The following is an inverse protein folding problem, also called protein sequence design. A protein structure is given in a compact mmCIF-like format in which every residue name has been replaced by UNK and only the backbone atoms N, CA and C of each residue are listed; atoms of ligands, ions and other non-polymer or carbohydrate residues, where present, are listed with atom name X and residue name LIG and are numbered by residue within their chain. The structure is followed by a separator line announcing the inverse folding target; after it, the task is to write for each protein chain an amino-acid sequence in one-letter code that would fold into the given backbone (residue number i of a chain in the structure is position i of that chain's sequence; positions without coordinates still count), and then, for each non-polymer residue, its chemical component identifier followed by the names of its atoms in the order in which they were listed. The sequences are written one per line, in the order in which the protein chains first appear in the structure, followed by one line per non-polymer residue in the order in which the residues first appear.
data_IF_347400665439
#
_entry.id   IF_347400665439
#
_cell.length_a   1.000
_cell.length_b   1.000
_cell.length_c   1.000
_cell.angle_alpha   90.00
_cell.angle_beta   90.00
_cell.angle_gamma   90.00
#
_symmetry.space_group_name_H-M   'P 1'
#
loop_
_entity.id
_entity.type
_entity.pdbx_description
1 polymer ?
#
# COMPACT_ATOMS: atom_id res chain seq x y z
N UNK A 1 20.94 17.94 45.78
CA UNK A 1 20.10 18.87 44.61
C UNK A 1 19.16 17.69 43.39
N UNK A 2 18.11 18.16 43.16
CA UNK A 2 17.19 17.25 42.48
C UNK A 2 17.17 17.72 41.63
N UNK A 3 17.27 16.89 39.94
CA UNK A 3 16.80 16.72 39.06
C UNK A 3 15.42 15.62 38.75
N UNK A 4 14.50 16.20 38.66
CA UNK A 4 13.21 15.96 38.19
C UNK A 4 12.96 15.91 36.97
N UNK A 5 13.04 14.21 35.81
CA UNK A 5 12.99 14.65 34.55
C UNK A 5 11.82 13.79 34.03
N UNK A 6 11.18 14.68 33.57
CA UNK A 6 9.57 15.28 33.24
C UNK A 6 9.65 13.83 32.20
N UNK A 7 9.64 12.85 32.12
CA UNK A 7 9.12 11.47 30.93
C UNK A 7 7.64 11.97 30.44
N UNK A 8 7.84 12.82 28.89
CA UNK A 8 6.46 12.49 28.42
C UNK A 8 6.02 11.48 27.68
N UNK A 9 4.95 10.73 27.95
CA UNK A 9 4.63 9.72 28.37
C UNK A 9 4.09 9.25 26.53
N UNK A 10 4.13 9.87 25.45
CA UNK A 10 3.38 10.11 24.35
C UNK A 10 4.44 10.55 23.11
N UNK A 11 4.90 10.28 22.04
CA UNK A 11 5.51 11.04 21.26
C UNK A 11 4.50 12.29 20.65
N UNK A 12 5.31 13.90 20.94
CA UNK A 12 4.56 14.75 20.68
C UNK A 12 3.85 14.39 19.15
N UNK A 13 2.48 14.42 19.21
CA UNK A 13 1.65 15.01 17.86
C UNK A 13 2.41 16.13 17.40
N UNK A 14 2.53 15.80 16.20
CA UNK A 14 2.91 17.03 15.46
C UNK A 14 2.16 17.11 14.08
N UNK A 15 1.37 18.38 14.27
CA UNK A 15 0.42 18.18 13.00
C UNK A 15 1.30 18.99 12.07
N UNK A 16 0.88 18.80 10.74
CA UNK A 16 1.49 20.08 9.73
C UNK A 16 0.29 20.23 8.85
N UNK A 17 0.29 21.24 8.08
CA UNK A 17 -0.96 21.56 7.20
C UNK A 17 -0.36 21.61 6.07
N UNK A 18 -0.43 20.91 5.04
CA UNK A 18 0.19 21.14 4.06
C UNK A 18 -0.56 21.97 2.55
N UNK A 19 -0.09 22.66 2.22
CA UNK A 19 -0.74 23.40 0.85
C UNK A 19 -0.54 22.26 -0.58
N UNK A 20 -1.46 22.35 -1.35
CA UNK A 20 -1.71 20.95 -2.14
C UNK A 20 -0.02 20.71 -2.87
N UNK A 21 0.75 22.02 -3.18
CA UNK A 21 1.74 21.55 -3.66
C UNK A 21 2.92 21.26 -2.81
N UNK A 22 2.85 21.96 -1.83
CA UNK A 22 3.84 20.97 -0.58
C UNK A 22 3.74 19.38 -0.56
N UNK A 23 2.08 18.96 -0.35
CA UNK A 23 1.92 17.63 -0.51
C UNK A 23 2.35 16.93 -1.72
N UNK A 24 1.96 17.89 -3.16
CA UNK A 24 2.89 16.68 -4.18
C UNK A 24 4.19 16.67 -4.15
N UNK A 25 4.78 17.52 -3.53
CA UNK A 25 6.42 17.32 -3.58
C UNK A 25 7.02 16.31 -2.44
N UNK A 26 5.83 15.43 -1.33
CA UNK A 26 5.39 14.65 -0.87
C UNK A 26 5.59 13.37 -1.31
N UNK A 27 4.35 13.65 -2.19
CA UNK A 27 4.03 12.85 -3.00
C UNK A 27 3.84 12.88 -4.43
N UNK A 28 3.78 12.38 -5.50
CA UNK A 28 3.95 12.87 -6.99
C UNK A 28 2.83 12.99 -7.54
N UNK A 29 1.82 11.88 -7.21
CA UNK A 29 0.34 11.88 -7.54
C UNK A 29 -0.43 13.15 -7.58
N UNK A 30 -0.22 13.76 -6.54
CA UNK A 30 -0.87 14.80 -6.29
C UNK A 30 -0.60 16.23 -7.35
N UNK A 31 0.50 15.37 -7.92
CA UNK A 31 0.60 16.98 -9.19
C UNK A 31 -0.98 17.20 -10.40
N UNK A 32 -1.02 15.83 -10.21
CA UNK A 32 -2.28 15.66 -11.05
C UNK A 32 -3.90 15.32 -10.27
N UNK A 33 -4.50 16.79 -9.20
CA UNK A 33 -5.42 16.63 -8.43
C UNK A 33 -6.59 16.16 -9.34
N UNK A 34 -6.55 16.77 -10.56
CA UNK A 34 -7.72 16.64 -11.21
C UNK A 34 -8.00 15.20 -11.95
N UNK A 35 -7.02 14.51 -12.28
CA UNK A 35 -7.32 12.94 -12.59
C UNK A 35 -7.72 12.52 -11.29
N UNK A 36 -7.03 12.63 -10.14
CA UNK A 36 -7.64 11.98 -8.72
C UNK A 36 -8.83 12.11 -8.38
N UNK A 37 -9.57 13.30 -8.59
CA UNK A 37 -11.01 13.18 -8.56
C UNK A 37 -12.19 12.83 -9.40
N UNK A 38 -11.54 12.99 -10.56
CA UNK A 38 -12.13 12.84 -11.89
C UNK A 38 -12.51 11.17 -11.46
N UNK A 39 -11.15 10.43 -11.34
CA UNK A 39 -11.59 8.96 -11.23
C UNK A 39 -12.12 8.49 -9.72
N UNK A 40 -12.54 9.28 -8.77
CA UNK A 40 -12.69 9.40 -7.48
C UNK A 40 -11.83 8.52 -6.63
N UNK A 41 -10.35 8.74 -6.60
CA UNK A 41 -9.26 7.99 -6.30
C UNK A 41 -8.87 8.58 -5.06
N UNK A 42 -9.46 10.31 -4.92
CA UNK A 42 -8.21 11.04 -4.10
C UNK A 42 -8.48 10.80 -2.86
N UNK A 43 -9.25 10.24 -2.14
CA UNK A 43 -9.93 10.07 -0.57
C UNK A 43 -8.79 8.30 -0.65
N UNK A 44 -8.82 7.34 -0.79
CA UNK A 44 -7.68 6.07 -1.01
C UNK A 44 -6.23 7.06 -1.69
N UNK A 45 -5.86 7.55 -2.58
CA UNK A 45 -4.46 7.96 -2.25
C UNK A 45 -4.03 9.14 -1.44
N UNK A 46 -4.58 9.60 -0.70
CA UNK A 46 -4.55 10.47 0.83
C UNK A 46 -4.00 9.58 1.60
N UNK A 47 -5.27 8.89 1.84
CA UNK A 47 -4.69 7.37 3.18
C UNK A 47 -3.64 7.19 2.76
N UNK A 48 -3.92 6.12 1.23
CA UNK A 48 -2.17 5.59 0.97
C UNK A 48 -0.72 6.61 1.34
N UNK A 49 -0.67 7.30 0.54
CA UNK A 49 0.26 8.51 0.95
C UNK A 49 0.58 8.59 2.46
N UNK A 50 0.11 8.26 3.53
CA UNK A 50 0.03 9.23 4.65
C UNK A 50 1.03 7.62 5.11
N UNK A 51 0.69 6.32 4.60
CA UNK A 51 1.32 5.10 5.06
C UNK A 51 2.81 5.02 4.39
N UNK A 52 2.56 5.50 3.17
CA UNK A 52 4.00 6.04 2.26
C UNK A 52 4.96 6.45 3.02
N UNK A 53 4.07 7.96 3.75
CA UNK A 53 5.01 8.90 4.48
C UNK A 53 5.35 8.23 6.07
N UNK A 54 4.98 6.70 6.43
CA UNK A 54 4.62 6.73 7.99
C UNK A 54 3.94 7.84 8.67
N UNK A 55 3.11 8.90 8.47
CA UNK A 55 1.98 9.33 9.22
C UNK A 55 1.01 8.99 9.57
N UNK A 56 0.45 9.30 10.81
CA UNK A 56 -1.04 9.15 11.15
C UNK A 56 -2.10 10.26 10.36
N UNK A 57 -2.93 9.51 9.16
CA UNK A 57 -3.82 10.22 9.23
C UNK A 57 -4.94 10.97 9.36
N UNK A 58 -5.51 12.28 9.56
CA UNK A 58 -6.65 12.48 10.06
C UNK A 58 -7.36 13.84 8.61
N UNK A 59 -7.89 13.22 7.98
CA UNK A 59 -8.19 13.89 6.40
C UNK A 59 -9.65 14.45 7.22
N UNK A 60 -9.70 16.11 6.89
CA UNK A 60 -11.25 16.82 7.11
C UNK A 60 -11.65 17.40 5.97
N UNK A 61 -13.18 17.68 5.48
CA UNK A 61 -13.36 17.90 4.46
C UNK A 61 -14.98 18.26 4.78
N UNK A 62 -14.75 20.13 5.08
CA UNK A 62 -16.36 20.69 5.43
C UNK A 62 -16.25 20.19 6.64
N UNK A 63 -17.41 19.42 7.20
CA UNK A 63 -17.67 18.99 8.77
C UNK A 63 -17.59 17.90 9.03
N UNK A 64 -16.55 16.73 7.58
CA UNK A 64 -16.13 14.95 7.66
C UNK A 64 -14.84 15.09 8.03
N UNK A 65 -14.68 13.73 8.73
CA UNK A 65 -13.16 13.77 9.87
C UNK A 65 -13.29 12.28 9.30
N UNK A 66 -12.16 11.92 8.53
CA UNK A 66 -11.37 10.43 8.53
C UNK A 66 -10.00 9.95 8.97
N UNK A 67 -10.23 8.78 9.53
CA UNK A 67 -8.94 8.74 10.36
C UNK A 67 -8.12 7.29 10.30
N UNK A 68 -6.90 7.40 9.47
CA UNK A 68 -6.51 5.88 9.50
C UNK A 68 -6.22 5.48 7.63
N UNK A 69 -6.21 4.13 7.83
CA UNK A 69 -5.06 3.78 6.35
C UNK A 69 -6.58 3.68 5.97
N UNK A 70 -6.16 3.24 4.26
CA UNK A 70 -6.98 3.68 3.66
C UNK A 70 -7.97 2.26 3.67
N UNK A 71 -9.36 2.11 3.43
CA UNK A 71 -10.33 1.29 2.99
C UNK A 71 -11.32 1.89 3.86
N UNK A 72 -12.76 1.03 3.36
CA UNK A 72 -13.76 2.14 3.63
C UNK A 72 -14.37 2.25 5.28
N UNK A 73 -14.76 3.58 5.43
CA UNK A 73 -15.17 3.93 6.86
C UNK A 73 -15.33 3.31 7.69
N UNK A 74 -15.41 3.72 8.71
CA UNK A 74 -15.68 3.56 10.06
C UNK A 74 -17.00 4.73 10.15
N UNK A 75 -17.85 5.10 9.37
CA UNK A 75 -19.12 5.54 9.53
C UNK A 75 -19.95 4.75 10.26
N UNK A 76 -20.16 4.62 11.55
CA UNK A 76 -21.10 4.64 12.27
C UNK A 76 -21.79 3.25 12.43
N UNK A 77 -21.86 2.00 13.50
CA UNK A 77 -22.40 1.82 13.70
C UNK A 77 -22.75 -0.30 13.09
N UNK A 78 -22.50 -0.99 13.87
CA UNK A 78 -22.54 -2.66 14.12
C UNK A 78 -22.87 -2.95 12.78
N UNK A 79 -21.43 -3.44 12.17
CA UNK A 79 -21.20 -4.63 11.00
C UNK A 79 -20.05 -4.75 11.57
N UNK A 80 -19.31 -5.35 10.85
CA UNK A 80 -18.07 -5.71 10.95
C UNK A 80 -16.65 -5.17 10.35
N UNK A 81 -16.17 -4.88 10.44
CA UNK A 81 -14.84 -4.05 9.72
C UNK A 81 -14.93 -4.48 8.35
N UNK A 82 -15.33 -3.28 7.49
CA UNK A 82 -15.40 -3.77 6.33
C UNK A 82 -14.28 -4.63 5.58
N UNK A 83 -13.50 -5.07 4.71
CA UNK A 83 -12.60 -5.74 4.07
C UNK A 83 -12.13 -4.94 2.83
N UNK A 84 -11.69 -3.64 3.26
CA UNK A 84 -10.83 -2.85 2.15
C UNK A 84 -9.69 -3.77 1.12
N UNK A 85 -10.44 -3.30 -0.15
CA UNK A 85 -9.59 -3.76 -0.86
C UNK A 85 -9.65 -5.63 -1.64
N UNK A 86 -10.65 -6.02 -0.90
CA UNK A 86 -10.73 -7.67 -1.66
C UNK A 86 -11.20 -7.66 -2.91
N UNK A 87 -9.96 -8.59 -3.81
CA UNK A 87 -11.11 -9.02 -5.28
C UNK A 87 -10.35 -7.39 -5.93
N UNK A 88 -9.98 -6.57 -5.59
CA UNK A 88 -9.39 -5.73 -6.57
C UNK A 88 -8.06 -6.98 -7.55
N UNK A 89 -7.95 -6.46 -8.70
CA UNK A 89 -6.89 -7.00 -9.87
C UNK A 89 -5.65 -6.06 -9.36
N UNK A 90 -5.05 -6.49 -9.75
CA UNK A 90 -3.53 -5.48 -10.06
C UNK A 90 -3.76 -3.99 -10.54
N UNK A 91 -4.68 -3.71 -11.59
CA UNK A 91 -5.35 -2.78 -12.82
C UNK A 91 -5.97 -1.92 -11.76
N UNK A 92 -6.55 -2.48 -11.15
CA UNK A 92 -7.78 -2.37 -10.50
C UNK A 92 -7.08 -1.27 -9.43
N UNK A 93 -6.33 -1.94 -8.52
CA UNK A 93 -5.41 -1.54 -7.39
C UNK A 93 -4.70 -0.14 -8.01
N UNK A 94 -4.27 0.28 -9.29
CA UNK A 94 -3.42 0.66 -9.67
C UNK A 94 -4.17 2.05 -10.14
N UNK A 95 -5.36 1.82 -10.34
CA UNK A 95 -6.29 2.81 -10.97
C UNK A 95 -6.99 3.87 -10.07
N UNK A 96 -6.94 2.97 -8.88
CA UNK A 96 -7.66 3.65 -7.65
C UNK A 96 -7.16 4.02 -6.68
N UNK A 97 -5.80 3.77 -6.59
CA UNK A 97 -4.92 4.38 -5.87
C UNK A 97 -4.06 5.28 -6.54
N UNK A 98 -4.33 5.64 -8.23
CA UNK A 98 -3.94 6.73 -8.70
C UNK A 98 -2.19 5.98 -8.63
N UNK A 99 -1.67 5.14 -8.81
CA UNK A 99 -0.11 4.94 -8.81
C UNK A 99 -0.09 4.57 -10.29
N UNK A 100 -0.41 5.14 -11.35
CA UNK A 100 -0.10 5.21 -12.76
C UNK A 100 0.21 6.72 -12.70
N UNK A 101 -0.03 7.39 -11.77
CA UNK A 101 -0.07 8.89 -11.58
C UNK A 101 1.56 9.11 -11.16
N UNK A 102 1.95 10.73 -11.51
CA UNK A 102 3.12 10.94 -10.81
C UNK A 102 4.46 10.27 -11.33
N UNK A 103 4.37 9.28 -12.58
CA UNK A 103 5.77 9.16 -12.97
C UNK A 103 6.16 7.91 -12.37
N UNK A 104 5.51 6.45 -11.96
CA UNK A 104 6.49 5.70 -11.17
C UNK A 104 7.52 5.33 -11.64
N UNK A 105 8.47 4.61 -10.65
CA UNK A 105 9.85 3.53 -11.26
C UNK A 105 8.97 2.57 -10.69
N UNK A 106 8.74 1.83 -11.78
CA UNK A 106 7.98 0.05 -11.92
C UNK A 106 9.42 -0.56 -11.84
N UNK A 107 9.87 -1.63 -11.24
CA UNK A 107 10.96 -2.24 -11.66
C UNK A 107 10.40 -3.85 -11.06
N UNK A 108 10.20 -4.63 -12.14
CA UNK A 108 9.83 -6.29 -11.84
C UNK A 108 11.67 -6.60 -11.12
N UNK A 109 11.04 -7.61 -10.03
CA UNK A 109 12.15 -8.09 -9.40
C UNK A 109 11.99 -10.11 -8.92
N UNK A 110 12.59 -10.57 -8.92
CA UNK A 110 12.34 -11.83 -8.21
C UNK A 110 12.31 -12.09 -7.02
N UNK A 111 11.64 -13.27 -6.25
CA UNK A 111 10.95 -12.78 -4.85
C UNK A 111 12.05 -12.68 -3.88
N UNK A 112 13.56 -13.29 -3.90
CA UNK A 112 14.84 -13.22 -3.29
C UNK A 112 14.70 -11.67 -3.33
N UNK A 113 15.55 -11.19 -4.24
CA UNK A 113 15.48 -9.97 -4.77
C UNK A 113 14.40 -8.39 -3.56
N UNK A 114 12.91 -9.24 -4.38
CA UNK A 114 11.96 -8.78 -3.30
C UNK A 114 11.94 -8.86 -2.23
N UNK A 115 12.23 -10.19 -1.33
CA UNK A 115 12.74 -10.03 0.19
C UNK A 115 13.64 -9.18 0.68
N UNK A 116 14.78 -9.02 0.04
CA UNK A 116 16.01 -8.54 0.38
C UNK A 116 15.64 -6.57 0.52
N UNK A 117 15.07 -6.71 -0.49
CA UNK A 117 14.71 -4.65 -0.79
C UNK A 117 13.50 -4.44 0.32
N UNK A 118 12.69 -5.33 0.42
CA UNK A 118 11.55 -5.21 1.43
C UNK A 118 12.01 -4.92 2.83
N UNK A 119 13.24 -5.67 3.17
CA UNK A 119 13.53 -5.92 4.12
C UNK A 119 14.18 -4.54 4.66
N UNK A 120 14.84 -3.99 3.92
CA UNK A 120 15.88 -2.91 3.84
C UNK A 120 14.84 -1.40 3.71
N UNK A 121 13.87 -1.64 3.81
CA UNK A 121 13.19 -0.44 3.38
C UNK A 121 12.22 -0.01 5.02
N UNK A 122 12.66 1.04 5.75
CA UNK A 122 12.03 1.75 6.86
C UNK A 122 10.55 1.14 6.71
N UNK A 123 9.66 2.08 5.55
CA UNK A 123 8.24 2.43 5.56
C UNK A 123 8.18 2.00 4.28
N UNK A 124 6.72 1.74 4.05
CA UNK A 124 6.25 1.15 2.51
C UNK A 124 4.76 0.70 2.83
N UNK A 125 4.38 0.28 1.41
CA UNK A 125 2.99 -0.60 1.20
C UNK A 125 3.15 -1.60 0.39
N UNK A 126 2.91 -2.86 1.16
CA UNK A 126 3.24 -4.72 0.17
C UNK A 126 1.71 -5.01 0.19
N UNK A 127 1.45 -5.31 -1.28
CA UNK A 127 0.11 -5.62 -1.68
C UNK A 127 0.31 -7.22 -2.39
N UNK A 128 -0.48 -7.76 -1.81
CA UNK A 128 0.03 -9.16 -1.73
C UNK A 128 -1.77 -10.08 -2.40
N UNK A 129 -1.46 -10.41 -3.40
CA UNK A 129 -2.60 -11.02 -4.76
C UNK A 129 -2.31 -12.41 -4.21
N UNK A 130 -3.25 -12.84 -4.39
CA UNK A 130 -3.81 -14.83 -4.18
C UNK A 130 -4.77 -14.86 -5.51
N UNK A 131 -4.13 -16.15 -5.74
CA UNK A 131 -5.21 -17.15 -6.89
C UNK A 131 -6.53 -17.47 -6.19
N UNK A 132 -7.78 -16.93 -6.61
CA UNK A 132 -8.84 -17.85 -5.82
C UNK A 132 -9.17 -18.76 -7.67
N UNK A 133 -10.22 -20.22 -6.66
CA UNK A 133 -10.30 -20.62 -8.27
C UNK A 133 -11.98 -20.56 -7.99
N UNK A 134 -11.60 -20.07 -9.71
CA UNK A 134 -12.78 -19.77 -10.60
C UNK A 134 -12.54 -18.00 -10.95
N UNK A 135 -11.79 -16.96 -10.01
CA UNK A 135 -11.48 -16.00 -10.43
C UNK A 135 -10.62 -15.90 -11.60
N UNK A 136 -10.46 -14.79 -12.53
CA UNK A 136 -10.28 -14.90 -13.61
C UNK A 136 -8.46 -14.31 -13.77
N UNK A 137 -8.44 -13.74 -12.40
CA UNK A 137 -7.49 -12.61 -12.14
C UNK A 137 -6.98 -12.77 -10.64
N UNK A 138 -5.88 -12.68 -10.41
CA UNK A 138 -5.55 -12.77 -8.62
C UNK A 138 -5.74 -11.78 -7.78
N UNK A 139 -6.44 -11.58 -7.17
CA UNK A 139 -7.51 -10.46 -6.60
C UNK A 139 -6.34 -10.35 -5.06
N UNK A 140 -6.32 -8.74 -4.60
CA UNK A 140 -5.37 -8.32 -3.80
C UNK A 140 -6.06 -9.04 -2.42
N UNK A 141 -5.21 -9.46 -1.50
CA UNK A 141 -5.86 -10.46 -0.87
C UNK A 141 -5.12 -9.98 1.27
N UNK A 142 -4.17 -9.15 0.37
CA UNK A 142 -3.29 -8.62 1.91
C UNK A 142 -2.91 -7.01 1.51
N UNK A 143 -2.96 -6.35 2.29
CA UNK A 143 -2.33 -5.02 2.30
C UNK A 143 -1.66 -5.01 3.34
N UNK A 144 -0.12 -4.63 3.43
CA UNK A 144 0.71 -4.60 4.81
C UNK A 144 1.56 -3.55 4.75
N UNK A 145 1.46 -2.66 5.51
CA UNK A 145 1.80 -1.42 6.11
C UNK A 145 3.54 -1.78 6.33
N UNK A 146 4.44 -1.75 6.19
CA UNK A 146 6.08 -1.44 6.68
C UNK A 146 6.53 -0.67 7.54
N UNK A 147 5.70 -0.24 8.12
CA UNK A 147 5.95 0.64 9.41
C UNK A 147 5.10 0.13 10.60
N UNK A 148 4.01 -0.99 10.76
CA UNK A 148 3.31 -1.75 11.89
C UNK A 148 4.71 -2.86 11.78
N UNK A 149 4.68 -2.66 12.99
CA UNK A 149 5.81 -3.93 13.70
C UNK A 149 5.17 -5.51 12.95
N UNK A 150 3.59 -5.80 13.04
CA UNK A 150 2.90 -7.06 12.81
C UNK A 150 3.17 -7.32 11.60
N UNK A 151 2.66 -6.28 10.25
CA UNK A 151 2.96 -6.48 8.95
C UNK A 151 4.22 -6.31 8.88
N UNK A 152 5.25 -6.10 9.22
CA UNK A 152 6.53 -6.06 8.90
C UNK A 152 7.30 -7.84 8.91
N UNK A 153 6.89 -8.42 10.36
CA UNK A 153 7.07 -9.37 10.78
C UNK A 153 6.00 -10.34 9.89
N UNK A 154 5.10 -9.98 9.36
CA UNK A 154 4.44 -11.01 8.23
C UNK A 154 5.12 -11.28 6.90
N UNK A 155 5.53 -9.46 6.50
CA UNK A 155 6.63 -9.88 5.73
C UNK A 155 7.90 -10.44 5.25
N UNK A 156 8.17 -10.41 6.41
CA UNK A 156 9.56 -11.49 6.98
C UNK A 156 9.55 -12.68 6.86
N UNK A 157 8.54 -13.23 7.40
CA UNK A 157 7.88 -14.49 7.13
C UNK A 157 7.49 -14.97 5.64
N UNK A 158 6.70 -14.14 4.72
CA UNK A 158 6.70 -14.50 3.62
C UNK A 158 7.86 -14.23 2.74
N UNK A 159 9.03 -13.27 3.20
CA UNK A 159 10.20 -13.46 2.33
C UNK A 159 11.33 -14.99 2.45
N UNK A 160 11.04 -15.22 3.64
CA UNK A 160 11.63 -16.48 4.01
C UNK A 160 11.44 -17.39 3.21
N UNK A 161 9.82 -17.49 3.27
CA UNK A 161 9.26 -18.85 2.59
C UNK A 161 8.89 -18.26 1.29
N UNK A 162 10.05 -17.33 0.36
CA UNK A 162 10.10 -17.09 -0.89
C UNK A 162 8.33 -16.68 -1.28
N UNK A 163 7.53 -16.50 -0.57
CA UNK A 163 6.34 -16.13 -1.41
C UNK A 163 5.37 -17.15 -1.74
N UNK A 164 5.80 -18.47 -1.04
CA UNK A 164 4.84 -19.74 -1.72
C UNK A 164 3.83 -19.67 -1.52
N UNK A 165 2.77 -20.08 -2.40
CA UNK A 165 1.52 -19.32 -2.52
C UNK A 165 0.95 -17.85 -2.99
N UNK A 166 1.77 -16.71 -3.11
CA UNK A 166 1.60 -15.75 -3.24
C UNK A 166 1.39 -15.79 -5.20
N UNK A 167 0.46 -15.25 -6.05
CA UNK A 167 0.21 -14.87 -7.25
C UNK A 167 0.97 -13.91 -7.89
N UNK A 168 1.14 -12.81 -7.26
CA UNK A 168 1.48 -11.66 -7.26
C UNK A 168 2.28 -10.66 -6.20
N UNK A 169 2.92 -10.23 -6.14
CA UNK A 169 3.32 -8.98 -4.89
C UNK A 169 3.49 -7.47 -5.37
N UNK A 170 3.34 -6.71 -5.40
CA UNK A 170 3.46 -4.89 -5.57
C UNK A 170 4.13 -4.25 -3.81
N UNK A 171 5.21 -4.15 -4.10
CA UNK A 171 5.71 -3.16 -3.26
C UNK A 171 5.61 -1.76 -3.05
N UNK A 172 5.48 -0.65 -2.32
CA UNK A 172 5.83 0.70 -2.97
C UNK A 172 6.22 1.19 -1.92
N UNK A 173 6.87 2.25 -1.88
CA UNK A 173 7.16 3.81 -1.58
C UNK A 173 7.51 4.57 -2.17
N UNK A 174 7.83 6.03 -1.04
CA UNK A 174 7.83 7.35 -1.26
C UNK A 174 9.81 7.14 -1.38
N UNK A 175 9.98 7.97 -3.06
CA UNK A 175 11.58 8.33 -3.00
C UNK A 175 12.16 9.38 -2.18
N UNK A 176 13.05 9.74 -2.01
CA UNK A 176 12.88 11.59 -1.59
C UNK A 176 12.40 12.65 -2.28
N UNK A 177 11.94 12.19 -3.69
CA UNK A 177 11.76 13.73 -4.62
C UNK A 177 9.66 13.24 -4.42
N UNK A 178 9.57 12.89 -3.69
CA UNK A 178 7.96 11.92 -3.60
C UNK A 178 7.56 11.18 -5.01
N UNK A 179 8.45 10.78 -5.83
CA UNK A 179 8.28 9.58 -6.98
C UNK A 179 7.83 7.79 -6.12
N UNK A 180 7.14 7.69 -6.44
CA UNK A 180 6.47 6.21 -6.38
C UNK A 180 7.66 5.15 -6.72
N UNK A 181 8.54 4.39 -6.05
CA UNK A 181 9.15 3.31 -6.49
C UNK A 181 8.31 1.88 -5.98
N UNK A 182 8.04 1.19 -7.19
CA UNK A 182 6.95 0.35 -7.27
C UNK A 182 7.80 -1.28 -7.42
N UNK A 183 8.44 -2.14 -6.50
CA UNK A 183 8.59 -3.42 -6.61
C UNK A 183 7.30 -4.39 -7.31
N UNK A 184 7.48 -5.06 -8.21
CA UNK A 184 6.63 -5.68 -9.15
C UNK A 184 7.34 -7.36 -8.75
N UNK A 185 6.35 -8.21 -8.30
CA UNK A 185 7.06 -9.64 -8.33
C UNK A 185 5.74 -10.33 -8.70
N UNK A 186 6.28 -11.64 -9.73
CA UNK A 186 5.34 -13.15 -9.48
C UNK A 186 6.09 -14.27 -8.84
N UNK A 187 5.94 -14.26 -7.57
CA UNK A 187 7.03 -15.74 -6.99
C UNK A 187 6.74 -17.21 -7.09
N UNK A 188 4.84 -17.24 -8.57
CA UNK A 188 4.84 -18.03 -9.22
C UNK A 188 4.88 -17.58 -10.47
N UNK A 189 6.31 -18.32 -11.61
CA UNK A 189 5.55 -18.02 -12.74
C UNK A 189 4.09 -19.06 -12.60
N UNK A 190 3.23 -17.94 -13.33
CA UNK A 190 1.89 -18.81 -14.11
C UNK A 190 2.75 -19.57 -15.32
N UNK A 191 3.23 -20.75 -15.06
CA UNK A 191 3.27 -21.81 -15.54
C UNK A 191 2.14 -21.94 -16.59
N UNK A 192 1.58 -20.87 -17.38
CA UNK A 192 0.79 -21.24 -18.90
C UNK A 192 1.41 -22.70 -19.48
N UNK A 193 1.71 -23.87 -18.68
CA UNK A 193 1.92 -25.67 -19.34
C UNK A 193 0.75 -25.61 -20.23
N UNK A 194 1.04 -25.38 -21.79
CA UNK A 194 0.29 -26.21 -22.74
C UNK A 194 0.21 -27.42 -22.24
N UNK A 195 -1.54 -27.62 -21.45
CA UNK A 195 -1.70 -28.75 -21.09
C UNK A 195 -1.63 -29.69 -22.82
N UNK A 196 -1.40 -30.31 -22.88
CA UNK A 196 -1.72 -31.40 -24.24
C UNK A 196 -2.98 -31.74 -23.94
N UNK A 197 -3.93 -31.66 -24.78
CA UNK A 197 -5.06 -32.57 -24.42
C UNK A 197 -4.58 -33.58 -25.08
N UNK A 198 -4.97 -34.81 -24.49
CA UNK A 198 -4.87 -36.27 -25.09
C UNK A 198 -6.35 -36.24 -25.46
N UNK A 199 -6.15 -36.81 -26.71
CA UNK A 199 -6.89 -37.07 -27.64
C UNK A 199 -7.84 -38.43 -27.59
N UNK A 200 -9.42 -38.83 -27.27
CA UNK A 200 -9.35 -40.30 -28.19
C UNK A 200 -10.61 -39.25 -29.00
#
# INVERSE_FOLDING_TARGET
MSFRVLYAPHPPQFTLDLTAEQFARCDARFADLRALRARGALGLAVQDSADLLGAHLILREGEGEWRGTPGVLDEGGAGGPPLPFREWSEAELERRLGMDLGQPRVREVDSARLGAELLSWPVGTVYIFLSDEGAPHPGLARRLNLASFFDRLEVEFLARGGFEGVAAVRACRLTGDGTHEVLRAHPHPVSWGKVPFPAP
#
